data_IF_505471502347
#
_entry.id   IF_505471502347
#
_cell.length_a   1.000
_cell.length_b   1.000
_cell.length_c   1.000
_cell.angle_alpha   90.00
_cell.angle_beta   90.00
_cell.angle_gamma   90.00
#
_symmetry.space_group_name_H-M   'P 1'
#
loop_
_entity.id
_entity.type
_entity.pdbx_description
1 polymer ?
#
# COMPACT_ATOMS: atom_id res chain seq x y z
N UNK A 1 -25.33 27.66 -6.28
CA UNK A 1 -25.06 26.21 -6.21
C UNK A 1 -24.27 25.86 -6.86
N UNK A 2 -22.74 25.24 -5.72
CA UNK A 2 -21.76 24.56 -6.55
C UNK A 2 -22.16 23.20 -7.19
N UNK A 3 -21.58 23.06 -8.36
CA UNK A 3 -21.68 21.53 -9.20
C UNK A 3 -20.13 21.17 -8.95
N UNK A 4 -20.29 19.91 -7.78
CA UNK A 4 -18.95 19.73 -7.87
C UNK A 4 -18.92 18.21 -9.10
N UNK A 5 -18.68 18.53 -10.01
CA UNK A 5 -17.95 17.60 -10.89
C UNK A 5 -17.05 16.72 -10.81
N UNK A 6 -17.53 15.09 -10.83
CA UNK A 6 -17.16 13.88 -10.14
C UNK A 6 -15.18 13.39 -10.42
N UNK A 7 -14.37 13.87 -9.19
CA UNK A 7 -13.04 13.42 -9.20
C UNK A 7 -12.85 11.54 -9.56
N UNK A 8 -13.35 11.13 -10.76
CA UNK A 8 -13.20 10.06 -11.22
C UNK A 8 -12.18 10.02 -12.09
N UNK A 9 -10.49 9.77 -11.49
CA UNK A 9 -9.55 9.97 -12.08
C UNK A 9 -9.29 8.07 -11.37
N UNK A 10 -9.46 7.23 -12.10
CA UNK A 10 -8.62 6.02 -11.70
C UNK A 10 -7.54 6.38 -12.30
N UNK A 11 -6.58 6.74 -11.97
CA UNK A 11 -5.25 6.45 -12.10
C UNK A 11 -4.97 5.34 -12.66
N UNK A 12 -4.38 4.62 -14.09
CA UNK A 12 -4.22 3.67 -14.57
C UNK A 12 -2.46 3.22 -13.83
N UNK A 13 -2.84 1.83 -13.37
CA UNK A 13 -1.13 1.32 -12.28
C UNK A 13 -0.12 1.78 -13.45
N UNK A 14 -0.53 2.26 -14.42
CA UNK A 14 0.89 2.59 -15.25
C UNK A 14 1.66 4.10 -14.63
N UNK A 15 0.98 4.94 -14.30
CA UNK A 15 1.09 5.91 -13.98
C UNK A 15 1.52 6.47 -12.44
N UNK A 16 1.61 5.53 -11.87
CA UNK A 16 2.41 5.06 -9.93
C UNK A 16 3.60 5.80 -10.89
N UNK A 17 4.34 6.05 -11.58
CA UNK A 17 5.87 6.24 -12.40
C UNK A 17 5.84 8.49 -12.03
N UNK A 18 4.38 8.84 -11.84
CA UNK A 18 4.34 9.92 -12.03
C UNK A 18 4.06 10.34 -10.15
N UNK A 19 4.32 9.61 -9.42
CA UNK A 19 3.68 10.07 -8.02
C UNK A 19 5.55 10.31 -7.37
N UNK A 20 6.08 11.51 -7.27
CA UNK A 20 7.82 12.02 -6.38
C UNK A 20 8.04 11.20 -5.60
N UNK A 21 8.29 9.80 -6.57
CA UNK A 21 9.42 8.69 -5.55
C UNK A 21 10.56 9.63 -5.27
N UNK A 22 11.10 10.73 -5.61
CA UNK A 22 11.85 11.48 -5.74
C UNK A 22 12.71 11.27 -4.31
N UNK A 23 11.78 11.25 -3.53
CA UNK A 23 12.17 11.65 -1.52
C UNK A 23 12.85 9.95 -1.36
N UNK A 24 12.97 8.94 -1.70
CA UNK A 24 13.32 7.96 -1.67
C UNK A 24 15.02 8.16 -1.73
N UNK A 25 15.87 7.65 -0.94
CA UNK A 25 17.14 7.44 -1.01
C UNK A 25 17.39 6.65 -2.50
N UNK A 26 18.40 6.85 -3.42
CA UNK A 26 18.96 6.58 -4.73
C UNK A 26 19.29 4.73 -3.81
N UNK A 27 19.65 4.24 -3.38
CA UNK A 27 20.15 3.16 -2.51
C UNK A 27 18.27 2.05 -1.78
N UNK A 28 16.96 3.23 -2.44
CA UNK A 28 15.72 2.05 -1.87
C UNK A 28 15.81 1.14 -2.64
N UNK A 29 16.26 0.20 -2.78
CA UNK A 29 15.17 -0.96 -3.21
C UNK A 29 14.25 -1.37 -1.98
N UNK A 30 12.94 -1.86 -2.75
CA UNK A 30 12.12 -2.01 -2.22
C UNK A 30 12.65 -3.04 -1.15
N UNK A 31 12.44 -3.30 -0.30
CA UNK A 31 13.31 -4.44 0.61
C UNK A 31 13.43 -5.65 -0.15
N UNK A 32 14.06 -6.35 -0.01
CA UNK A 32 14.19 -7.98 -0.81
C UNK A 32 13.49 -8.79 -0.16
N UNK A 33 12.69 -7.96 1.10
CA UNK A 33 11.43 -9.02 2.03
C UNK A 33 10.60 -9.35 0.77
N UNK A 34 10.56 -10.71 0.40
CA UNK A 34 9.58 -11.57 0.05
C UNK A 34 8.38 -11.35 -0.41
N UNK A 35 7.69 -10.81 -0.89
CA UNK A 35 6.34 -10.66 -1.10
C UNK A 35 5.82 -11.19 0.03
N UNK A 36 4.74 -11.05 0.68
CA UNK A 36 3.97 -12.05 1.67
C UNK A 36 2.72 -12.55 1.12
N UNK A 37 3.21 -14.37 0.46
CA UNK A 37 2.74 -15.09 -0.71
C UNK A 37 1.00 -15.52 0.20
N UNK A 38 1.00 -14.89 1.28
CA UNK A 38 -0.08 -15.64 2.59
C UNK A 38 0.60 -16.45 3.56
N UNK A 39 1.59 -17.23 3.54
CA UNK A 39 2.18 -18.37 4.32
C UNK A 39 2.67 -17.15 5.63
N UNK A 40 2.24 -18.23 6.66
CA UNK A 40 3.19 -17.36 7.75
C UNK A 40 1.54 -16.35 8.51
N UNK A 41 2.32 -15.53 9.91
CA UNK A 41 1.55 -14.89 10.40
C UNK A 41 1.42 -13.68 9.70
N UNK A 42 -0.04 -13.13 9.43
CA UNK A 42 -0.13 -11.86 8.93
C UNK A 42 -0.09 -10.72 9.96
N UNK A 43 0.47 -10.77 11.10
CA UNK A 43 0.38 -9.73 12.02
C UNK A 43 1.96 -8.98 12.22
N UNK A 44 2.66 -10.41 12.05
CA UNK A 44 3.79 -10.21 11.61
C UNK A 44 4.51 -9.28 10.47
N UNK A 45 3.82 -9.75 9.44
CA UNK A 45 4.32 -8.87 8.17
C UNK A 45 4.19 -8.02 8.13
N UNK A 46 2.45 -7.51 9.04
CA UNK A 46 2.03 -6.01 8.97
C UNK A 46 3.11 -5.09 9.79
N UNK A 47 3.41 -5.59 10.91
CA UNK A 47 4.16 -4.90 11.92
C UNK A 47 5.55 -4.87 11.38
N UNK A 48 6.10 -5.76 11.07
CA UNK A 48 7.56 -5.64 10.13
C UNK A 48 7.33 -4.10 9.04
N UNK A 49 6.27 -4.09 8.18
CA UNK A 49 6.12 -3.40 7.07
C UNK A 49 5.72 -2.07 7.77
N UNK A 50 5.24 -1.73 8.94
CA UNK A 50 4.82 -0.37 9.55
C UNK A 50 6.17 -0.13 10.38
N UNK A 51 6.80 -0.88 10.61
CA UNK A 51 8.21 -0.48 11.29
C UNK A 51 9.57 0.19 10.12
N UNK A 52 9.22 -0.74 9.18
CA UNK A 52 9.89 -0.59 8.34
C UNK A 52 9.82 0.83 7.82
N UNK A 53 8.45 1.23 6.83
CA UNK A 53 7.78 2.46 6.62
C UNK A 53 8.07 3.54 7.31
N UNK A 54 7.69 3.21 8.95
CA UNK A 54 8.12 4.69 9.93
C UNK A 54 9.40 5.02 9.63
N UNK A 55 10.59 4.02 10.35
CA UNK A 55 12.00 4.37 9.86
C UNK A 55 12.38 5.06 8.51
N UNK A 56 11.88 5.40 7.35
CA UNK A 56 11.72 5.95 6.11
C UNK A 56 11.11 7.07 6.21
N UNK A 57 10.57 7.04 6.87
CA UNK A 57 9.96 8.68 7.52
C UNK A 57 8.25 8.78 6.37
N UNK A 58 7.91 7.51 6.40
CA UNK A 58 6.69 7.72 5.28
C UNK A 58 5.48 8.00 6.09
N UNK A 59 4.41 8.54 5.78
CA UNK A 59 3.44 9.04 6.60
C UNK A 59 2.02 7.51 6.33
N UNK A 60 1.40 7.50 6.97
CA UNK A 60 -0.03 6.74 6.58
C UNK A 60 -0.54 6.80 5.23
N UNK A 61 -0.36 7.86 4.74
CA UNK A 61 -0.97 7.64 3.23
C UNK A 61 -0.08 6.77 2.15
N UNK A 62 1.21 7.19 2.63
CA UNK A 62 2.25 5.59 2.02
C UNK A 62 2.14 4.77 2.32
N UNK A 63 2.17 4.35 3.81
CA UNK A 63 1.90 2.90 4.10
C UNK A 63 0.59 2.62 2.84
N UNK A 64 -0.21 2.99 3.18
CA UNK A 64 -1.34 2.70 2.33
C UNK A 64 -1.10 2.57 0.49
N UNK A 65 -0.62 3.28 0.19
CA UNK A 65 -0.28 3.37 -1.35
C UNK A 65 0.99 2.28 -1.36
N UNK A 66 1.93 2.19 -0.98
CA UNK A 66 3.02 0.51 -0.98
C UNK A 66 2.81 -0.13 -0.47
N UNK A 67 1.51 -0.77 0.43
CA UNK A 67 1.17 -1.51 1.22
C UNK A 67 1.17 -2.93 -0.15
N UNK A 68 0.35 -2.87 -1.08
CA UNK A 68 0.38 -3.99 -2.55
C UNK A 68 1.92 -4.17 -2.80
N UNK A 69 2.90 -3.52 -2.89
CA UNK A 69 4.02 -3.81 -2.79
C UNK A 69 4.75 -4.66 -2.16
N UNK A 70 4.11 -5.07 -0.83
CA UNK A 70 5.01 -6.16 0.17
C UNK A 70 4.02 -7.38 0.26
N UNK A 71 3.28 -7.51 -0.84
CA UNK A 71 2.43 -8.45 -1.41
C UNK A 71 2.67 -9.21 -2.57
N UNK A 72 2.48 -10.64 -2.78
CA UNK A 72 2.90 -11.59 -3.67
C UNK A 72 1.78 -12.57 -3.69
N UNK A 73 1.37 -13.14 -5.14
CA UNK A 73 0.79 -14.30 -5.40
C UNK A 73 -0.62 -14.12 -5.13
N UNK A 74 -0.83 -14.98 -3.59
CA UNK A 74 -2.48 -15.00 -3.62
C UNK A 74 -3.26 -13.36 -2.93
N UNK A 75 -2.51 -13.22 -2.23
CA UNK A 75 -2.33 -11.47 -1.47
C UNK A 75 -2.49 -10.62 -2.38
N UNK A 76 -1.64 -10.43 -3.36
CA UNK A 76 -1.60 -9.52 -4.33
C UNK A 76 -3.06 -9.58 -4.71
N UNK A 77 -3.56 -10.47 -5.37
CA UNK A 77 -4.43 -10.64 -6.06
C UNK A 77 -5.92 -10.45 -5.23
N UNK A 78 -5.92 -10.23 -3.67
CA UNK A 78 -6.74 -9.78 -2.62
C UNK A 78 -6.68 -8.59 -2.28
N UNK A 79 -5.67 -7.82 -2.61
CA UNK A 79 -5.86 -6.78 -2.10
C UNK A 79 -6.42 -5.52 -3.87
N UNK A 80 -5.73 -6.51 -4.92
CA UNK A 80 -6.44 -5.64 -5.90
C UNK A 80 -8.23 -5.98 -6.22
N UNK A 81 -8.43 -7.14 -5.32
CA UNK A 81 -9.98 -7.36 -5.50
C UNK A 81 -10.63 -6.29 -4.09
N UNK A 82 -10.58 -5.31 -3.37
CA UNK A 82 -10.59 -4.94 -1.98
C UNK A 82 -11.25 -3.50 -2.39
N UNK A 83 -12.75 -3.29 -2.14
CA UNK A 83 -13.03 -1.68 -2.57
C UNK A 83 -12.34 -0.50 -2.01
N UNK A 84 -12.29 0.67 -2.58
CA UNK A 84 -11.65 1.43 -2.24
C UNK A 84 -11.50 2.21 -0.98
N UNK A 85 -12.81 2.36 -0.44
CA UNK A 85 -12.93 2.45 0.53
C UNK A 85 -11.93 1.58 2.27
N UNK A 86 -12.23 -0.20 2.09
CA UNK A 86 -11.39 -0.69 2.89
C UNK A 86 -9.80 -0.38 2.70
N UNK A 87 -9.54 -0.13 1.43
CA UNK A 87 -7.96 0.89 1.35
C UNK A 87 -7.92 2.29 1.57
N UNK A 88 -8.98 3.39 2.18
CA UNK A 88 -8.76 4.49 2.38
C UNK A 88 -7.79 4.98 3.41
N UNK A 89 -7.90 4.36 4.26
CA UNK A 89 -6.33 4.63 5.47
C UNK A 89 -6.43 3.91 6.29
N UNK A 90 -4.94 3.42 6.95
CA UNK A 90 -3.77 2.75 7.05
C UNK A 90 -4.91 1.73 8.31
N UNK A 91 -5.85 2.33 9.16
CA UNK A 91 -6.60 1.49 9.98
C UNK A 91 -7.17 0.71 9.15
N UNK A 92 -8.14 1.03 8.40
CA UNK A 92 -9.03 0.32 7.56
C UNK A 92 -8.87 -0.52 6.62
N UNK A 93 -7.20 -0.61 5.90
CA UNK A 93 -6.51 -1.55 5.39
C UNK A 93 -6.02 -3.01 6.47
N UNK A 94 -5.66 -2.15 7.36
CA UNK A 94 -4.99 -3.38 8.87
C UNK A 94 -6.65 -3.63 9.12
N UNK A 95 -7.63 -3.45 9.67
CA UNK A 95 -8.48 -4.10 9.72
C UNK A 95 -8.81 -5.36 8.66
N UNK A 96 -8.84 -5.19 7.50
CA UNK A 96 -8.76 -5.96 6.45
C UNK A 96 -7.91 -6.76 6.05
N UNK A 97 -7.03 -6.68 6.43
CA UNK A 97 -5.63 -7.76 6.33
C UNK A 97 -5.60 -8.64 6.90
N UNK A 98 -6.01 -8.27 8.33
CA UNK A 98 -6.21 -9.31 9.87
C UNK A 98 -6.98 -9.93 9.94
N UNK A 99 -8.17 -9.73 9.09
CA UNK A 99 -9.41 -10.78 8.86
C UNK A 99 -8.89 -12.20 8.57
#
# INVERSE_FOLDING_TARGET
MRQMRGFERTIPWNDVDSMPLATLPANFRMLEIEGYMGVGCPCIHLRLYYVIMRALGLDEAHLVTLFPLSLSGTTQRWYASLESFHRKTWRDLKHEFLR
#
